data_IF_174253228178
#
_entry.id   IF_174253228178
#
_cell.length_a   1.000
_cell.length_b   1.000
_cell.length_c   1.000
_cell.angle_alpha   90.00
_cell.angle_beta   90.00
_cell.angle_gamma   90.00
#
_symmetry.space_group_name_H-M   'P 1'
#
loop_
_entity.id
_entity.type
_entity.pdbx_description
1 polymer ?
#
# COMPACT_ATOMS: atom_id res chain seq x y z
N UNK A 1 -13.93 -18.24 -5.06
CA UNK A 1 -13.66 -18.60 -3.49
C UNK A 1 -13.18 -17.86 -2.57
N UNK A 2 -13.03 -18.23 -1.44
CA UNK A 2 -12.76 -17.16 -0.28
C UNK A 2 -10.90 -17.35 -0.34
N UNK A 3 -10.55 -16.42 -0.37
CA UNK A 3 -9.03 -16.48 0.03
C UNK A 3 -8.14 -15.21 0.76
N UNK A 4 -7.11 -15.77 1.90
CA UNK A 4 -6.58 -14.71 2.31
C UNK A 4 -7.41 -14.32 3.78
N UNK A 5 -8.27 -14.84 4.15
CA UNK A 5 -9.30 -14.34 5.44
C UNK A 5 -10.67 -13.56 4.82
N UNK A 6 -10.39 -13.23 3.67
CA UNK A 6 -11.11 -12.56 2.59
C UNK A 6 -12.45 -13.53 1.73
N UNK A 7 -13.43 -13.73 2.16
CA UNK A 7 -15.06 -14.27 1.99
C UNK A 7 -15.45 -13.46 0.69
N UNK A 8 -15.33 -12.10 0.58
CA UNK A 8 -16.06 -10.83 -0.06
C UNK A 8 -14.77 -10.00 -0.22
N UNK A 9 -14.86 -9.92 -2.07
CA UNK A 9 -14.20 -8.64 -2.47
C UNK A 9 -15.26 -7.36 -2.61
N UNK A 10 -15.43 -6.64 -1.31
CA UNK A 10 -16.11 -5.43 -1.24
C UNK A 10 -15.52 -4.38 -1.97
N UNK A 11 -14.07 -4.63 -1.80
CA UNK A 11 -13.80 -3.68 -2.56
C UNK A 11 -13.85 -3.70 -4.31
N UNK A 12 -13.26 -4.68 -4.85
CA UNK A 12 -14.05 -4.86 -6.40
C UNK A 12 -15.14 -4.80 -6.82
N UNK A 13 -16.26 -4.45 -6.20
CA UNK A 13 -17.63 -4.53 -5.69
C UNK A 13 -18.02 -2.97 -6.14
N UNK A 14 -17.10 -2.62 -5.01
CA UNK A 14 -17.30 -1.26 -4.15
C UNK A 14 -17.01 -0.24 -5.98
N UNK A 15 -15.53 -0.67 -6.63
CA UNK A 15 -14.80 -0.24 -7.58
C UNK A 15 -15.57 -0.44 -8.84
N UNK A 16 -16.48 -1.43 -9.44
CA UNK A 16 -17.47 -1.95 -10.11
C UNK A 16 -18.91 -0.89 -10.62
N UNK A 17 -19.02 -0.77 -9.37
CA UNK A 17 -20.15 0.36 -8.84
C UNK A 17 -20.05 1.87 -9.17
N UNK A 18 -18.17 1.95 -9.71
CA UNK A 18 -17.70 3.33 -9.95
C UNK A 18 -17.88 3.74 -11.73
N UNK A 19 -16.92 2.05 -11.71
CA UNK A 19 -16.49 2.43 -13.19
C UNK A 19 -17.77 1.93 -13.82
N UNK A 20 -18.81 1.62 -13.52
CA UNK A 20 -20.01 1.16 -14.60
C UNK A 20 -20.84 2.70 -14.51
N UNK A 21 -20.48 3.83 -13.88
CA UNK A 21 -20.85 5.12 -14.11
C UNK A 21 -20.05 5.95 -14.64
N UNK A 22 -19.11 5.53 -15.80
CA UNK A 22 -18.28 5.82 -16.81
C UNK A 22 -16.69 6.74 -15.36
N UNK A 23 -16.88 6.24 -14.80
CA UNK A 23 -15.78 6.90 -13.63
C UNK A 23 -14.24 5.93 -14.03
N UNK A 24 -12.78 6.45 -13.51
CA UNK A 24 -11.67 6.23 -14.08
C UNK A 24 -11.10 5.93 -12.21
N UNK A 25 -10.50 4.80 -11.85
CA UNK A 25 -10.09 4.86 -10.92
C UNK A 25 -8.78 4.69 -10.57
N UNK A 26 -8.05 4.84 -9.48
CA UNK A 26 -6.91 4.69 -9.17
C UNK A 26 -7.22 3.82 -7.89
N UNK A 27 -6.48 2.37 -8.43
CA UNK A 27 -6.89 1.54 -6.72
C UNK A 27 -5.21 1.36 -6.02
N UNK A 28 -5.04 1.84 -4.53
CA UNK A 28 -3.63 1.62 -4.28
C UNK A 28 -3.61 1.08 -3.19
N UNK A 29 -2.88 -0.30 -3.33
CA UNK A 29 -3.17 -0.91 -2.16
C UNK A 29 -1.67 -0.75 -0.84
N UNK A 30 -1.34 -0.82 -0.23
CA UNK A 30 -0.14 -0.71 0.68
C UNK A 30 -0.03 -1.80 1.97
N UNK A 31 -1.08 -2.53 1.69
CA UNK A 31 -1.41 -4.46 2.68
C UNK A 31 0.40 -5.02 2.19
N UNK A 32 0.74 -5.11 3.11
CA UNK A 32 1.84 -6.36 2.89
C UNK A 32 1.56 -7.45 1.88
N UNK A 33 0.55 -7.94 1.73
CA UNK A 33 0.10 -9.58 0.85
C UNK A 33 -0.33 -8.35 -0.36
N UNK A 34 0.23 -8.56 -1.54
CA UNK A 34 -0.44 -8.49 -3.11
C UNK A 34 -1.75 -8.62 -3.11
N UNK A 35 -2.47 -7.79 -3.99
CA UNK A 35 -4.17 -7.10 -3.95
C UNK A 35 -4.65 -8.36 -4.74
N UNK A 36 -3.93 -9.87 -4.98
CA UNK A 36 -4.10 -10.42 -5.83
C UNK A 36 -5.90 -10.59 -6.77
N UNK A 37 -6.40 -10.43 -5.43
CA UNK A 37 -7.84 -10.53 -5.98
C UNK A 37 -8.74 -9.55 -6.55
N UNK A 38 -8.10 -8.33 -6.34
CA UNK A 38 -8.72 -7.03 -7.25
C UNK A 38 -7.65 -6.49 -8.72
N UNK A 39 -6.64 -7.08 -8.29
CA UNK A 39 -5.80 -7.32 -9.26
C UNK A 39 -6.29 -8.39 -10.95
N UNK A 40 -6.55 -9.68 -10.26
CA UNK A 40 -7.33 -10.60 -11.15
C UNK A 40 -8.62 -9.37 -11.57
N UNK A 41 -9.47 -9.62 -11.40
CA UNK A 41 -10.96 -8.55 -11.08
C UNK A 41 -11.22 -7.63 -12.61
N UNK A 42 -9.47 -7.14 -11.90
CA UNK A 42 -9.30 -5.48 -13.48
C UNK A 42 -8.31 -5.16 -14.66
N UNK A 43 -7.78 -7.16 -14.52
CA UNK A 43 -6.64 -7.41 -15.68
C UNK A 43 -6.91 -6.86 -16.82
N UNK A 44 -7.86 -6.72 -16.89
CA UNK A 44 -8.19 -6.62 -18.95
C UNK A 44 -8.59 -5.08 -19.16
N UNK A 45 -8.51 -4.21 -17.94
CA UNK A 45 -9.44 -2.91 -17.47
C UNK A 45 -8.32 -1.92 -18.18
N UNK A 46 -8.48 -1.29 -18.57
CA UNK A 46 -7.74 0.33 -18.79
C UNK A 46 -8.48 1.09 -17.92
N UNK A 47 -9.59 1.33 -17.52
CA UNK A 47 -10.73 2.02 -16.62
C UNK A 47 -10.53 2.18 -15.04
N UNK A 48 -9.24 1.02 -14.95
CA UNK A 48 -8.70 0.68 -13.16
C UNK A 48 -7.03 0.47 -13.45
N UNK A 49 -6.49 1.69 -12.58
CA UNK A 49 -5.23 1.66 -12.17
C UNK A 49 -4.75 0.79 -10.72
N UNK A 50 -4.22 -0.25 -11.17
CA UNK A 50 -3.94 -0.96 -9.98
C UNK A 50 -2.85 -0.94 -9.66
N UNK A 51 -2.20 -0.58 -8.07
CA UNK A 51 -1.15 -0.46 -7.92
C UNK A 51 -1.37 -0.91 -6.21
N UNK A 52 0.16 -2.14 -6.51
CA UNK A 52 0.05 -3.32 -5.08
C UNK A 52 1.49 -2.28 -4.60
N UNK A 53 2.10 -2.23 -3.26
CA UNK A 53 2.77 -2.39 -2.81
C UNK A 53 3.03 -3.44 -1.72
N UNK A 54 3.62 -4.84 -1.96
CA UNK A 54 3.65 -5.88 -0.85
C UNK A 54 5.07 -6.62 -0.92
N UNK A 55 4.83 -7.72 0.14
CA UNK A 55 6.31 -8.14 0.31
C UNK A 55 6.88 -9.00 -0.88
N UNK A 56 7.43 -9.73 -0.98
CA UNK A 56 7.48 -10.42 -2.72
C UNK A 56 7.22 -11.63 -2.16
N UNK A 57 6.65 -12.22 -3.19
CA UNK A 57 5.19 -13.54 -3.02
C UNK A 57 6.50 -14.95 -2.78
N UNK A 58 7.84 -14.61 -3.01
CA UNK A 58 8.97 -15.87 -2.72
C UNK A 58 8.99 -16.23 -1.25
N UNK A 59 8.23 -15.16 -0.33
CA UNK A 59 8.37 -15.08 1.07
C UNK A 59 6.89 -14.74 1.90
N UNK A 60 6.09 -14.59 1.24
CA UNK A 60 4.39 -14.00 1.97
C UNK A 60 3.26 -14.73 0.80
N UNK A 61 2.59 -15.01 1.49
CA UNK A 61 1.35 -15.57 0.56
C UNK A 61 0.97 -14.03 -0.09
N UNK A 62 0.16 -13.66 -1.16
CA UNK A 62 -0.43 -14.88 -1.84
C UNK A 62 0.56 -15.65 -3.00
N UNK A 63 1.96 -15.18 -3.16
CA UNK A 63 2.93 -15.81 -3.94
C UNK A 63 2.69 -15.20 -5.33
N UNK A 64 2.63 -14.01 -5.41
CA UNK A 64 2.20 -13.84 -6.74
C UNK A 64 2.68 -11.99 -6.83
N UNK A 65 2.74 -11.42 -7.79
CA UNK A 65 2.24 -10.06 -7.72
C UNK A 65 3.97 -9.49 -7.80
N UNK A 66 4.66 -10.59 -8.49
CA UNK A 66 5.82 -9.84 -9.79
C UNK A 66 5.70 -8.72 -10.51
N UNK A 67 6.81 -8.00 -10.79
CA UNK A 67 6.70 -6.86 -11.46
C UNK A 67 6.19 -7.35 -12.96
N UNK A 68 6.84 -8.03 -13.82
CA UNK A 68 5.71 -8.87 -14.94
C UNK A 68 4.32 -9.04 -15.18
N UNK A 69 3.82 -9.49 -14.07
CA UNK A 69 2.04 -9.74 -13.90
C UNK A 69 1.36 -7.89 -14.40
N UNK A 70 1.79 -7.58 -15.13
CA UNK A 70 1.57 -5.80 -15.56
C UNK A 70 -0.05 -5.87 -16.42
N UNK A 71 -1.13 -6.95 -15.97
CA UNK A 71 -2.35 -6.97 -16.99
C UNK A 71 -2.25 -7.37 -18.38
N UNK A 72 -3.04 -7.19 -19.09
CA UNK A 72 -3.71 -7.73 -20.36
C UNK A 72 -4.41 -7.19 -21.06
N UNK A 73 -4.46 -7.56 -22.76
CA UNK A 73 -5.67 -6.55 -23.65
C UNK A 73 -5.35 -5.03 -23.36
N UNK A 74 -6.36 -5.18 -23.44
CA UNK A 74 -6.44 -2.85 -22.86
C UNK A 74 -6.05 -2.56 -21.61
N UNK A 75 -5.86 -3.93 -20.57
CA UNK A 75 -5.24 -3.59 -19.00
C UNK A 75 -3.99 -3.41 -18.91
N UNK A 76 -3.07 -3.91 -19.77
CA UNK A 76 -1.95 -3.90 -20.21
C UNK A 76 -1.18 -2.43 -19.92
N UNK A 77 -0.01 -2.94 -18.58
CA UNK A 77 0.72 -1.66 -18.26
C UNK A 77 -0.78 -0.95 -16.33
N UNK A 78 -1.70 -1.40 -16.88
CA UNK A 78 -2.77 -0.92 -15.47
C UNK A 78 -2.81 -1.63 -14.30
N UNK A 79 -1.83 -2.51 -14.21
CA UNK A 79 -1.56 -3.89 -12.85
C UNK A 79 0.15 -3.27 -12.80
N UNK A 80 0.22 -2.76 -11.59
CA UNK A 80 1.51 -2.20 -11.42
C UNK A 80 1.80 -2.74 -10.13
N UNK A 81 2.91 -3.91 -9.78
CA UNK A 81 3.31 -4.59 -8.60
C UNK A 81 4.83 -4.86 -8.07
N UNK A 82 4.72 -3.67 -7.14
CA UNK A 82 6.00 -3.60 -6.69
C UNK A 82 6.08 -4.27 -5.76
N UNK A 83 6.79 -5.61 -5.98
CA UNK A 83 7.64 -6.43 -5.13
C UNK A 83 8.46 -5.97 -3.67
N UNK A 84 8.48 -6.26 -2.32
CA UNK A 84 9.56 -5.47 -1.59
C UNK A 84 10.28 -6.65 -1.33
N UNK A 85 11.49 -6.82 -0.92
CA UNK A 85 12.54 -7.65 0.23
C UNK A 85 11.79 -7.57 1.89
N UNK A 86 12.24 -8.33 2.74
CA UNK A 86 12.28 -8.50 3.97
C UNK A 86 12.84 -7.58 4.22
N UNK A 87 12.36 -6.72 5.29
CA UNK A 87 13.14 -5.39 6.42
C UNK A 87 13.04 -4.58 5.21
N UNK A 88 12.03 -4.30 4.35
CA UNK A 88 12.01 -2.98 4.03
C UNK A 88 11.48 -1.90 5.35
N UNK A 89 12.05 -0.62 5.00
CA UNK A 89 12.17 0.24 6.17
C UNK A 89 11.17 1.67 5.75
N UNK A 90 10.58 2.34 6.69
CA UNK A 90 9.84 3.63 5.81
C UNK A 90 10.72 4.56 4.61
N UNK A 91 12.03 4.30 4.79
CA UNK A 91 12.82 5.42 3.66
C UNK A 91 12.70 4.81 2.43
N UNK A 92 13.25 3.15 2.78
CA UNK A 92 13.31 2.65 1.49
C UNK A 92 11.66 2.67 0.84
N UNK A 93 10.57 2.02 1.76
CA UNK A 93 9.38 2.36 0.84
C UNK A 93 8.80 3.53 0.72
N UNK A 94 9.11 4.79 1.46
CA UNK A 94 8.61 6.02 0.76
C UNK A 94 9.21 6.59 -0.48
N UNK A 95 10.21 6.52 -0.58
CA UNK A 95 11.01 6.66 -1.61
C UNK A 95 10.79 5.93 -3.13
N UNK A 96 10.08 4.57 -2.49
CA UNK A 96 9.76 3.73 -3.87
C UNK A 96 7.96 4.13 -4.72
N UNK A 97 7.75 4.96 -2.54
CA UNK A 97 6.14 5.06 -3.04
C UNK A 97 6.22 5.92 -4.43
N UNK A 98 6.67 7.10 -3.72
CA UNK A 98 6.97 8.33 -4.51
C UNK A 98 7.78 8.08 -5.91
N UNK A 99 8.35 7.26 -6.21
CA UNK A 99 9.13 7.07 -7.57
C UNK A 99 8.05 6.54 -8.51
N UNK A 100 6.95 5.59 -7.81
CA UNK A 100 6.17 4.96 -8.47
C UNK A 100 4.70 5.45 -8.59
N UNK A 101 4.08 6.50 -7.68
CA UNK A 101 2.25 6.07 -7.40
C UNK A 101 2.42 7.58 -7.92
N UNK A 102 2.86 8.66 -7.07
CA UNK A 102 2.58 10.07 -7.62
C UNK A 102 2.87 10.26 -9.63
N UNK A 103 3.44 9.37 -9.87
CA UNK A 103 3.85 10.03 -11.90
C UNK A 103 2.85 9.12 -12.55
N UNK A 104 2.36 8.20 -11.60
CA UNK A 104 1.38 7.07 -12.77
C UNK A 104 0.11 7.68 -11.93
N UNK A 105 -0.16 7.50 -10.91
CA UNK A 105 -1.29 8.72 -10.85
C UNK A 105 -1.66 9.88 -11.13
N UNK A 106 -0.86 11.17 -11.48
CA UNK A 106 -0.79 12.20 -12.10
C UNK A 106 -1.21 11.78 -13.71
N UNK A 107 -0.71 10.62 -14.36
CA UNK A 107 -0.84 10.52 -15.61
C UNK A 107 -2.29 9.80 -16.27
N UNK A 108 -2.69 9.33 -15.19
CA UNK A 108 -3.75 8.08 -15.43
C UNK A 108 -4.92 9.35 -15.09
N UNK A 109 -4.87 10.11 -14.04
CA UNK A 109 -6.15 11.40 -14.17
C UNK A 109 -7.13 10.52 -13.47
N UNK A 110 -7.10 9.88 -12.17
CA UNK A 110 -8.08 9.11 -12.11
C UNK A 110 -9.19 10.23 -11.49
N UNK A 111 -11.29 9.75 -11.37
CA UNK A 111 -11.55 10.67 -11.00
C UNK A 111 -11.83 10.74 -9.51
N UNK A 112 -11.54 9.32 -8.93
CA UNK A 112 -11.75 8.42 -7.96
C UNK A 112 -10.48 7.74 -7.31
N UNK A 113 -9.66 8.28 -5.84
CA UNK A 113 -8.53 6.68 -5.37
C UNK A 113 -9.10 6.14 -4.94
N UNK A 114 -9.19 5.60 -4.43
CA UNK A 114 -9.73 4.27 -3.71
C UNK A 114 -7.83 3.72 -3.00
N UNK A 115 -8.32 3.83 -2.14
CA UNK A 115 -7.06 2.95 -1.11
C UNK A 115 -7.32 2.16 -0.01
N UNK A 116 -6.43 0.87 -0.17
CA UNK A 116 -6.32 -0.29 0.77
C UNK A 116 -5.38 0.20 1.77
N UNK A 117 -5.77 0.53 3.01
CA UNK A 117 -4.84 0.88 3.98
C UNK A 117 -4.26 0.10 5.36
N UNK A 118 -3.59 -1.07 4.74
CA UNK A 118 -3.68 -2.46 5.45
C UNK A 118 -2.46 -1.61 6.34
N UNK A 119 -2.29 -2.39 7.77
CA UNK A 119 -0.91 -1.68 8.43
C UNK A 119 -0.41 -3.40 9.07
N UNK A 120 -0.46 -4.43 8.65
CA UNK A 120 0.33 -5.28 8.73
C UNK A 120 1.97 -5.38 7.85
N UNK A 121 2.22 -4.03 7.49
CA UNK A 121 3.80 -3.59 7.24
C UNK A 121 4.32 -3.15 8.09
N UNK A 122 3.52 -2.93 9.38
CA UNK A 122 4.41 -2.34 10.66
C UNK A 122 5.38 -3.37 10.81
N UNK A 123 6.40 -2.87 12.13
CA UNK A 123 7.28 -3.52 12.22
C UNK A 123 7.08 -4.78 13.38
N UNK A 124 5.46 -4.42 13.96
CA UNK A 124 5.22 -5.36 15.17
C UNK A 124 4.44 -6.43 15.10
N UNK A 125 3.91 -6.40 13.29
CA UNK A 125 3.04 -7.05 12.60
C UNK A 125 3.59 -8.49 12.90
N UNK A 126 2.56 -9.92 13.19
CA UNK A 126 3.12 -11.10 13.49
C UNK A 126 3.59 -12.08 11.84
N UNK A 127 2.76 -11.21 11.36
CA UNK A 127 2.63 -12.09 9.65
C UNK A 127 3.62 -11.81 8.83
N UNK A 128 4.20 -10.70 8.91
CA UNK A 128 5.37 -10.05 7.59
C UNK A 128 6.64 -9.55 8.37
N UNK A 129 7.77 -9.45 7.37
CA UNK A 129 8.68 -9.07 7.24
C UNK A 129 8.81 -7.65 7.48
N UNK A 130 7.88 -6.64 6.94
CA UNK A 130 8.18 -5.05 7.19
C UNK A 130 8.62 -4.53 8.31
N UNK A 131 9.25 -3.75 8.28
CA UNK A 131 9.82 -2.92 9.15
C UNK A 131 9.42 -1.44 9.29
N UNK A 132 8.37 -1.17 8.79
CA UNK A 132 7.63 0.33 8.79
C UNK A 132 6.90 0.46 10.26
N UNK A 133 7.46 1.93 10.36
CA UNK A 133 6.45 2.23 11.33
C UNK A 133 5.26 3.62 11.41
N UNK A 134 4.82 3.40 12.25
CA UNK A 134 3.52 4.39 12.45
C UNK A 134 3.65 6.08 11.59
N UNK A 135 5.01 6.31 11.70
CA UNK A 135 5.17 7.41 11.29
C UNK A 135 5.47 7.19 9.99
N UNK A 136 6.63 6.39 8.96
CA UNK A 136 6.42 5.91 7.73
C UNK A 136 4.99 5.79 7.25
N UNK A 137 4.14 4.97 7.67
CA UNK A 137 3.02 5.12 7.20
C UNK A 137 2.29 6.06 7.19
N UNK A 138 2.13 7.24 8.16
CA UNK A 138 1.62 8.23 8.24
C UNK A 138 1.93 9.48 6.76
N UNK A 139 3.24 9.23 6.83
CA UNK A 139 4.03 10.14 5.68
C UNK A 139 3.38 9.29 4.44
N UNK A 140 3.17 8.02 4.16
CA UNK A 140 2.57 7.57 2.82
C UNK A 140 0.92 7.85 2.99
N UNK A 141 -0.08 7.95 4.16
CA UNK A 141 -1.35 8.69 3.63
C UNK A 141 -1.36 10.21 3.55
N UNK A 142 -0.40 10.95 4.05
CA UNK A 142 0.21 12.41 3.57
C UNK A 142 -0.13 12.23 2.15
N UNK A 143 0.81 11.35 1.15
CA UNK A 143 1.33 11.38 -0.20
C UNK A 143 0.10 10.90 -0.85
N UNK A 144 -0.63 10.29 -0.23
CA UNK A 144 -2.38 9.55 -0.78
C UNK A 144 -2.79 11.03 -0.95
N UNK A 145 -3.20 11.55 0.63
CA UNK A 145 -4.02 12.43 0.08
C UNK A 145 -4.03 13.62 -0.35
N UNK A 146 -2.35 14.24 -1.26
CA UNK A 146 -2.16 15.25 -1.92
C UNK A 146 -2.77 14.64 -3.44
N UNK A 147 -2.88 13.08 -3.53
CA UNK A 147 -3.18 12.83 -4.71
C UNK A 147 -4.28 12.34 -5.50
N UNK A 148 -5.22 12.45 -4.29
CA UNK A 148 -6.66 11.76 -4.62
C UNK A 148 -7.55 13.26 -4.67
N UNK A 149 -8.37 13.36 -5.66
CA UNK A 149 -9.13 14.54 -5.66
C UNK A 149 -10.75 13.96 -4.99
N UNK A 150 -11.28 12.60 -5.31
CA UNK A 150 -12.03 12.26 -3.97
C UNK A 150 -11.29 10.73 -3.65
N UNK A 151 -11.66 10.62 -2.37
CA UNK A 151 -10.69 9.37 -1.60
C UNK A 151 -12.21 8.71 -0.57
N UNK A 152 -11.69 7.62 -1.17
CA UNK A 152 -12.39 6.17 -0.94
C UNK A 152 -11.24 5.70 0.32
N UNK A 153 -11.04 5.61 1.51
CA UNK A 153 -10.20 4.45 2.05
C UNK A 153 -10.95 3.21 2.47
N UNK A 154 -10.39 2.31 2.68
CA UNK A 154 -10.24 0.85 3.15
C UNK A 154 -9.12 0.37 4.25
N UNK A 155 -9.80 -0.20 5.38
CA UNK A 155 -8.86 -1.23 5.98
C UNK A 155 -8.13 -2.14 5.33
N UNK A 156 -7.84 -3.27 5.86
CA UNK A 156 -7.16 -4.15 5.59
C UNK A 156 -6.69 -5.18 6.13
N UNK A 157 -5.70 -5.91 6.29
CA UNK A 157 -4.61 -6.59 6.92
C UNK A 157 -4.19 -5.64 7.98
N UNK A 158 -3.57 -6.19 9.34
CA UNK A 158 -3.14 -5.62 10.39
C UNK A 158 -3.48 -6.36 11.55
N UNK A 159 -2.07 -7.70 12.55
CA UNK A 159 -2.60 -8.28 13.14
C UNK A 159 -2.43 -8.26 14.54
N UNK A 160 -1.79 -6.76 14.98
CA UNK A 160 -1.27 -6.46 15.81
C UNK A 160 -2.10 -5.53 16.28
N UNK A 161 -3.20 -5.34 17.10
CA UNK A 161 -4.36 -4.45 17.17
C UNK A 161 -4.18 -3.30 17.91
N UNK A 162 -2.70 -3.21 18.62
CA UNK A 162 -3.00 -1.60 19.13
C UNK A 162 -2.01 -0.85 17.75
N UNK A 163 -1.21 -1.26 16.86
CA UNK A 163 -0.60 -0.69 15.73
C UNK A 163 -2.16 -0.72 14.92
N UNK A 164 -2.91 -1.65 14.60
CA UNK A 164 -4.10 -1.11 13.66
C UNK A 164 -4.99 0.19 14.42
N UNK A 165 -5.33 0.24 15.57
CA UNK A 165 -6.29 0.97 16.28
C UNK A 165 -4.87 2.81 16.06
N UNK A 166 -3.25 2.38 16.28
CA UNK A 166 -2.87 3.67 15.70
C UNK A 166 -2.66 3.83 14.69
N UNK A 167 -2.33 3.19 13.56
CA UNK A 167 -2.13 3.66 11.88
C UNK A 167 -3.38 3.92 11.57
N UNK A 168 -5.01 3.37 11.75
CA UNK A 168 -6.01 4.09 10.71
C UNK A 168 -6.47 5.54 12.12
N UNK A 169 -6.05 5.44 13.34
CA UNK A 169 -6.40 6.88 13.84
C UNK A 169 -5.33 8.32 13.06
N UNK A 170 -4.55 7.41 12.60
CA UNK A 170 -3.18 8.88 12.09
C UNK A 170 -4.05 8.87 11.17
N UNK A 171 -4.09 7.59 10.17
CA UNK A 171 -4.76 8.13 8.60
C UNK A 171 -6.09 8.79 8.75
N UNK A 172 -6.88 8.37 9.61
CA UNK A 172 -8.41 9.19 9.88
C UNK A 172 -8.08 10.68 9.84
N UNK A 173 -7.20 10.95 11.14
CA UNK A 173 -6.27 12.61 11.06
C UNK A 173 -5.94 13.40 9.97
N UNK A 174 -5.18 12.84 9.45
CA UNK A 174 -4.71 13.28 7.74
C UNK A 174 -6.20 13.20 6.86
N UNK A 175 -6.81 11.97 6.61
CA UNK A 175 -8.49 12.52 5.84
C UNK A 175 -8.95 13.63 6.65
N UNK A 176 -9.32 14.10 7.58
CA UNK A 176 -9.64 15.38 8.02
C UNK A 176 -8.71 16.52 8.49
N UNK A 177 -7.63 16.46 7.71
CA UNK A 177 -6.83 17.55 8.03
C UNK A 177 -6.10 18.12 9.06
N UNK A 178 -5.91 16.93 10.08
CA UNK A 178 -6.04 16.95 11.47
C UNK A 178 -4.93 16.08 11.96
N UNK A 179 -4.07 16.81 13.00
CA UNK A 179 -3.03 16.40 13.24
C UNK A 179 -3.21 15.92 15.13
N UNK A 180 -3.13 15.04 14.93
CA UNK A 180 -3.83 14.14 16.45
C UNK A 180 -2.09 14.25 17.58
N UNK A 181 -1.94 14.72 18.55
CA UNK A 181 -1.35 14.27 19.70
C UNK A 181 -0.56 13.28 19.79
N UNK A 182 0.00 12.92 20.10
CA UNK A 182 0.75 11.81 20.75
C UNK A 182 0.53 10.97 21.82
N UNK A 183 -0.20 11.69 22.85
CA UNK A 183 -0.77 11.12 23.95
C UNK A 183 -1.80 9.86 23.58
N UNK A 184 -1.70 8.62 24.20
CA UNK A 184 -2.90 7.49 23.79
C UNK A 184 -3.19 7.70 24.88
N UNK A 185 -5.11 7.35 25.17
CA UNK A 185 -5.49 7.10 26.37
C UNK A 185 -4.74 6.23 27.37
N UNK A 186 -4.92 6.16 28.54
CA UNK A 186 -3.99 5.63 29.41
C UNK A 186 -4.74 3.94 29.46
N UNK A 187 -6.24 3.57 28.94
CA UNK A 187 -6.38 2.36 29.37
C UNK A 187 -6.03 1.96 27.86
N UNK A 188 -5.84 2.54 26.74
CA UNK A 188 -4.98 1.82 25.88
C UNK A 188 -3.41 1.58 26.31
N UNK A 189 -2.98 2.45 27.02
CA UNK A 189 -1.13 2.23 26.87
C UNK A 189 -1.62 0.97 27.77
N UNK A 190 -2.60 0.76 29.33
CA UNK A 190 -2.37 -0.45 30.10
C UNK A 190 -3.10 -1.61 28.87
N UNK A 191 -3.90 -1.89 27.77
CA UNK A 191 -4.27 -3.03 27.28
C UNK A 191 -2.95 -3.54 26.29
N UNK A 192 -2.19 -2.63 25.70
CA UNK A 192 -1.18 -2.81 24.42
C UNK A 192 0.27 -2.35 24.52
N UNK A 193 0.53 -1.87 25.76
CA UNK A 193 1.86 -1.73 26.43
C UNK A 193 2.21 -0.56 25.77
N UNK A 194 2.12 0.13 25.01
CA UNK A 194 1.98 1.42 24.14
C UNK A 194 1.92 2.47 24.48
N UNK A 195 2.83 3.61 24.23
CA UNK A 195 3.48 4.50 24.80
C UNK A 195 2.81 6.02 24.54
N UNK A 196 2.68 6.01 23.21
CA UNK A 196 2.49 7.02 21.73
C UNK A 196 1.05 6.57 20.84
N UNK A 197 1.38 7.66 20.61
CA UNK A 197 0.76 7.65 18.89
C UNK A 197 1.35 7.22 17.66
N UNK A 198 2.06 7.81 17.63
CA UNK A 198 3.51 7.38 16.74
C UNK A 198 4.83 7.03 17.20
N UNK A 199 5.61 6.34 16.34
CA UNK A 199 7.22 5.44 16.40
C UNK A 199 7.90 6.80 16.01
N UNK A 200 8.48 6.86 17.23
CA UNK A 200 9.98 8.00 16.42
C UNK A 200 10.62 7.28 16.32
N UNK A 201 11.18 6.18 17.05
CA UNK A 201 12.47 5.89 16.85
C UNK A 201 12.98 4.57 15.20
N UNK A 202 13.99 4.72 14.64
CA UNK A 202 13.98 4.56 13.67
C UNK A 202 14.58 2.57 14.12
N UNK A 203 14.20 1.48 13.97
CA UNK A 203 14.41 0.30 14.20
C UNK A 203 15.56 0.06 13.80
N UNK A 204 16.68 -0.20 14.92
CA UNK A 204 17.94 -0.44 14.42
C UNK A 204 18.30 -2.38 13.74
N UNK A 205 18.27 -1.82 12.47
CA UNK A 205 18.17 -3.08 11.22
C UNK A 205 20.01 -3.65 11.00
N UNK A 206 20.17 -4.87 10.89
CA UNK A 206 21.23 -5.58 10.25
C UNK A 206 21.63 -4.41 8.82
N UNK A 207 22.87 -4.05 9.20
CA UNK A 207 23.20 -3.43 7.54
C UNK A 207 22.80 -4.41 6.42
N UNK A 208 23.08 -5.32 5.96
CA UNK A 208 23.50 -6.37 4.87
C UNK A 208 21.73 -6.17 4.77
N UNK A 209 20.82 -6.97 5.58
CA UNK A 209 18.84 -7.19 4.90
C UNK A 209 18.88 -5.45 4.40
N UNK A 210 18.80 -4.31 5.36
CA UNK A 210 19.14 -2.96 5.03
C UNK A 210 19.28 -2.84 3.49
N UNK A 211 20.44 -2.92 3.49
CA UNK A 211 21.27 -2.61 2.02
C UNK A 211 20.47 -3.61 0.83
N UNK A 212 20.44 -5.22 1.48
CA UNK A 212 19.61 -5.96 0.27
C UNK A 212 18.15 -5.49 -0.25
N UNK A 213 17.29 -5.12 1.02
CA UNK A 213 15.75 -5.01 0.82
C UNK A 213 15.81 -3.51 -0.07
N UNK A 214 17.06 -2.26 -0.30
CA UNK A 214 17.08 -1.59 -0.67
C UNK A 214 17.62 -1.58 -2.29
N UNK A 215 18.35 -2.16 -2.45
CA UNK A 215 18.79 -3.49 -3.77
C UNK A 215 17.74 -3.36 -4.54
N UNK A 216 17.47 -4.71 -3.95
CA UNK A 216 16.31 -5.15 -4.62
C UNK A 216 15.54 -4.04 -5.03
N UNK A 217 14.23 -3.34 -3.81
CA UNK A 217 13.42 -2.34 -4.59
C UNK A 217 13.94 -1.56 -5.26
N UNK A 218 15.34 -1.15 -5.25
CA UNK A 218 15.64 -0.36 -6.84
C UNK A 218 15.57 -0.74 -8.00
N UNK A 219 16.23 -2.06 -8.23
CA UNK A 219 15.69 -2.94 -9.12
C UNK A 219 14.75 -3.15 -9.79
N UNK A 220 13.18 -3.16 -8.96
CA UNK A 220 12.02 -3.68 -9.48
C UNK A 220 11.43 -2.19 -9.71
N UNK A 221 11.69 -1.16 -8.91
CA UNK A 221 11.39 0.52 -9.48
C UNK A 221 11.94 0.81 -11.40
N UNK A 222 13.22 0.49 -11.34
CA UNK A 222 13.54 0.52 -12.14
C UNK A 222 13.11 -0.27 -13.89
N UNK A 223 12.76 -1.08 -13.09
CA UNK A 223 12.20 -2.00 -14.22
C UNK A 223 10.88 -1.79 -14.40
N UNK A 224 10.06 -1.40 -13.49
CA UNK A 224 8.58 -0.88 -13.58
C UNK A 224 8.85 0.14 -14.51
N UNK A 225 9.77 1.43 -14.56
CA UNK A 225 9.66 2.69 -14.90
C UNK A 225 10.31 2.30 -16.84
N UNK A 226 10.49 0.80 -16.69
CA UNK A 226 11.32 0.90 -18.24
C UNK A 226 9.94 -0.22 -18.75
N UNK A 227 8.75 -1.09 -17.86
CA UNK A 227 7.81 -1.74 -18.77
C UNK A 227 6.34 -1.21 -18.52
N UNK A 228 6.72 -0.24 -17.65
CA UNK A 228 4.67 0.32 -17.01
C UNK A 228 4.53 1.90 -17.61
N UNK A 229 6.04 2.78 -17.25
CA UNK A 229 5.95 4.27 -17.63
C UNK A 229 5.61 4.15 -19.04
N UNK A 230 6.12 3.22 -19.65
CA UNK A 230 5.73 3.64 -21.11
C UNK A 230 3.96 3.81 -21.61
N UNK A 231 3.60 3.23 -20.98
CA UNK A 231 1.91 3.28 -21.00
C UNK A 231 1.60 4.57 -20.79
N UNK A 232 1.94 5.50 -19.96
CA UNK A 232 1.31 6.59 -19.03
C UNK A 232 2.08 7.78 -20.20
N UNK A 233 2.96 7.70 -20.75
CA UNK A 233 3.84 8.81 -21.53
C UNK A 233 4.89 9.52 -20.50
N UNK A 234 5.15 8.82 -19.51
CA UNK A 234 5.99 9.16 -18.76
C UNK A 234 7.47 8.29 -18.90
#
# INVERSE_FOLDING_TARGET
>A
YASGFCVFNDVVIAILSLVKKGLRIAYIDIDAHHCDGVQNAFYQSDRVLNISFHEWGRYLFPGTGDVGQSGSGSGRGYSVNLPFYPYADDQIYLWAFREIVPPLVQSFEPDIVVTQLGCDTHYLDPLTHFVLTTEGYTQVIKELRQLAPKWVALGGGGYDMGVVARSWTLAYGVMMDRDWPDEIPSQFQERYGLKRLRDHAQLALDDKAKEQAHLFAQSRVEELKKTVFPFFGT
#
